data_IF_027290436886
#
_entry.id   IF_027290436886
#
_cell.length_a   1.000
_cell.length_b   1.000
_cell.length_c   1.000
_cell.angle_alpha   90.00
_cell.angle_beta   90.00
_cell.angle_gamma   90.00
#
_symmetry.space_group_name_H-M   'P 1'
#
loop_
_entity.id
_entity.type
_entity.pdbx_description
1 polymer ?
#
# COMPACT_ATOMS: atom_id res chain seq x y z
N UNK A 1 -21.74 -5.59 2.39
CA UNK A 1 -20.33 -5.64 3.36
C UNK A 1 -19.33 -4.35 2.81
N UNK A 2 -19.36 -5.29 0.98
CA UNK A 2 -18.41 -4.58 0.19
C UNK A 2 -18.62 -2.92 -0.41
N UNK A 3 -19.91 -2.50 -0.46
CA UNK A 3 -20.28 -1.07 -0.83
C UNK A 3 -20.46 -0.40 0.37
N UNK A 4 -20.44 -0.72 1.53
CA UNK A 4 -20.31 0.11 2.85
C UNK A 4 -18.69 0.20 2.99
N UNK A 5 -17.80 -0.54 2.88
CA UNK A 5 -16.52 -0.49 3.00
C UNK A 5 -15.92 0.37 1.81
N UNK A 6 -16.60 0.27 0.85
CA UNK A 6 -15.85 1.51 -0.54
C UNK A 6 -16.18 2.27 -0.17
N UNK A 7 -17.84 3.18 0.40
CA UNK A 7 -18.10 4.23 1.08
C UNK A 7 -17.44 4.74 1.92
N UNK A 8 -16.98 4.09 2.65
CA UNK A 8 -16.46 4.49 4.06
C UNK A 8 -15.29 5.18 3.76
N UNK A 9 -14.46 4.25 2.76
CA UNK A 9 -13.29 4.67 2.16
C UNK A 9 -13.24 6.07 1.57
N UNK A 10 -13.88 6.26 0.19
CA UNK A 10 -14.24 7.53 -0.16
C UNK A 10 -14.66 8.80 0.42
N UNK A 11 -15.80 8.68 1.62
CA UNK A 11 -15.45 9.68 2.26
C UNK A 11 -14.51 10.02 3.52
N UNK A 12 -13.85 9.16 3.50
CA UNK A 12 -12.66 9.34 4.24
C UNK A 12 -11.57 9.70 3.74
N UNK A 13 -11.21 9.47 2.29
CA UNK A 13 -10.52 9.93 1.17
C UNK A 13 -10.68 11.47 1.07
N UNK A 14 -12.43 11.92 0.82
CA UNK A 14 -12.15 13.26 0.80
C UNK A 14 -11.99 14.36 2.00
N UNK A 15 -12.56 13.48 3.17
CA UNK A 15 -11.81 14.67 4.64
C UNK A 15 -10.51 14.59 4.83
N UNK A 16 -9.29 13.75 4.19
CA UNK A 16 -7.87 13.75 4.15
C UNK A 16 -7.59 14.68 2.95
N UNK A 17 -8.65 14.66 1.85
CA UNK A 17 -7.89 15.61 0.39
C UNK A 17 -8.12 17.06 1.06
N UNK A 18 -9.05 17.24 2.01
CA UNK A 18 -9.22 18.75 2.72
C UNK A 18 -8.34 19.00 3.75
N UNK A 19 -7.23 18.07 4.12
CA UNK A 19 -6.02 18.11 5.51
C UNK A 19 -4.78 18.33 4.41
N UNK A 20 -3.88 19.43 5.40
CA UNK A 20 -3.16 20.18 4.71
C UNK A 20 -2.05 19.17 4.89
N UNK A 21 -1.18 18.46 3.76
CA UNK A 21 0.01 17.12 3.83
C UNK A 21 0.79 17.95 4.42
N UNK A 22 1.37 17.40 6.05
CA UNK A 22 2.81 17.84 6.72
C UNK A 22 3.35 18.15 5.38
N UNK A 23 4.66 19.15 5.25
CA UNK A 23 5.47 19.51 4.84
C UNK A 23 6.61 18.46 5.39
N UNK A 24 7.19 17.03 4.44
CA UNK A 24 7.98 16.31 5.43
C UNK A 24 9.61 17.15 4.83
N UNK A 25 10.27 16.95 6.08
CA UNK A 25 11.77 17.64 5.71
C UNK A 25 12.03 17.00 4.82
N UNK A 26 13.17 17.62 3.78
CA UNK A 26 14.49 16.97 3.19
C UNK A 26 15.08 15.93 3.83
N UNK A 27 15.31 16.37 4.88
CA UNK A 27 16.32 15.35 5.79
C UNK A 27 15.52 14.09 6.58
N UNK A 28 14.30 14.25 6.33
CA UNK A 28 13.83 13.04 6.81
C UNK A 28 14.70 11.61 6.22
N UNK A 29 14.68 11.26 5.19
CA UNK A 29 15.43 9.83 4.78
C UNK A 29 16.98 10.31 3.77
N UNK A 30 17.71 9.62 4.01
CA UNK A 30 19.15 9.48 3.42
C UNK A 30 19.41 8.46 2.36
N UNK A 31 18.78 8.48 1.16
CA UNK A 31 19.53 7.98 0.51
C UNK A 31 20.03 7.81 -0.46
N UNK A 32 21.27 7.02 -0.49
CA UNK A 32 22.67 6.48 -1.41
C UNK A 32 22.70 6.97 -2.62
N UNK A 33 22.92 7.70 -3.84
CA UNK A 33 23.04 7.82 -5.24
C UNK A 33 22.60 6.47 -5.68
N UNK A 34 23.61 5.77 -5.13
CA UNK A 34 23.14 4.13 -6.06
C UNK A 34 21.80 3.22 -6.00
N UNK A 35 21.45 3.92 -4.63
CA UNK A 35 20.09 3.68 -4.46
C UNK A 35 18.87 4.24 -4.81
N UNK A 36 18.80 5.39 -4.63
CA UNK A 36 18.07 6.60 -5.61
C UNK A 36 18.55 6.19 -6.91
N UNK A 37 19.31 6.02 -7.57
CA UNK A 37 19.01 6.00 -8.85
C UNK A 37 18.52 4.68 -9.96
N UNK A 38 18.72 3.83 -8.16
CA UNK A 38 17.85 2.34 -8.60
C UNK A 38 16.33 2.93 -8.81
N UNK A 39 15.92 3.17 -7.57
CA UNK A 39 14.98 3.79 -7.22
C UNK A 39 13.95 4.54 -8.54
N UNK A 40 14.61 5.86 -8.81
CA UNK A 40 13.98 6.34 -10.00
C UNK A 40 14.08 5.64 -10.94
N UNK A 41 14.48 4.82 -11.67
CA UNK A 41 14.50 3.58 -12.89
C UNK A 41 13.56 2.46 -12.40
N UNK A 42 13.27 2.50 -11.52
CA UNK A 42 12.01 1.25 -11.09
C UNK A 42 10.45 1.86 -11.27
N UNK A 43 10.56 3.17 -10.90
CA UNK A 43 9.59 4.49 -11.16
C UNK A 43 8.92 4.63 -12.08
N UNK A 44 10.40 4.66 -13.13
CA UNK A 44 9.90 4.93 -14.88
C UNK A 44 9.55 3.59 -15.05
N UNK A 45 9.57 2.57 -14.75
CA UNK A 45 9.18 0.78 -15.31
C UNK A 45 7.76 1.10 -15.10
N UNK A 46 7.43 1.35 -13.30
CA UNK A 46 6.60 0.87 -13.10
C UNK A 46 5.37 1.62 -13.58
N UNK A 47 5.59 3.00 -14.52
CA UNK A 47 4.47 3.77 -15.17
C UNK A 47 4.58 3.59 -16.72
N UNK A 48 5.74 3.17 -17.10
CA UNK A 48 5.55 2.31 -18.67
C UNK A 48 4.58 1.91 -19.89
N UNK A 49 3.74 1.00 -18.43
CA UNK A 49 2.28 1.02 -18.98
C UNK A 49 1.54 1.68 -19.47
N UNK A 50 1.12 2.72 -18.59
CA UNK A 50 -0.10 3.36 -18.59
C UNK A 50 -0.01 4.34 -19.91
N UNK A 51 1.38 4.36 -20.56
CA UNK A 51 1.38 5.26 -22.28
C UNK A 51 1.50 3.83 -23.29
N UNK A 52 1.09 2.76 -22.94
CA UNK A 52 1.37 1.45 -24.25
C UNK A 52 -0.15 0.94 -24.45
N UNK A 53 -1.07 2.04 -24.50
CA UNK A 53 -2.26 1.23 -25.52
C UNK A 53 -2.35 1.13 -26.78
N UNK A 54 -0.71 1.58 -27.23
CA UNK A 54 -0.26 1.72 -29.17
C UNK A 54 0.64 1.57 -29.34
N UNK A 55 2.18 0.80 -28.58
CA UNK A 55 2.72 0.70 -28.73
C UNK A 55 3.57 -0.59 -29.29
N UNK A 56 3.53 -1.20 -29.92
CA UNK A 56 3.96 -2.79 -30.67
C UNK A 56 4.91 -3.18 -30.45
N UNK A 57 5.14 -5.13 -30.21
CA UNK A 57 5.91 -5.95 -29.88
C UNK A 57 7.60 -5.01 -29.94
N UNK A 58 8.01 -4.66 -30.28
CA UNK A 58 9.70 -3.99 -30.58
C UNK A 58 9.81 -3.36 -29.46
N UNK A 59 9.30 -2.87 -28.46
CA UNK A 59 9.02 -1.89 -27.22
C UNK A 59 9.15 -2.88 -25.94
N UNK A 60 8.47 -3.73 -26.30
CA UNK A 60 8.46 -5.25 -25.46
C UNK A 60 10.15 -5.98 -25.10
N UNK A 61 10.76 -6.27 -26.27
CA UNK A 61 12.23 -6.17 -25.92
C UNK A 61 13.06 -5.91 -25.24
N UNK A 62 13.13 -4.40 -25.91
CA UNK A 62 14.42 -3.44 -24.51
C UNK A 62 13.10 -2.80 -23.38
N UNK A 63 12.18 -3.43 -23.24
CA UNK A 63 11.48 -3.40 -21.69
C UNK A 63 11.98 -4.40 -20.97
N UNK A 64 12.11 -5.72 -21.80
CA UNK A 64 12.52 -6.69 -20.67
C UNK A 64 14.12 -6.87 -20.75
N UNK A 65 15.08 -6.42 -21.49
CA UNK A 65 16.44 -6.18 -21.01
C UNK A 65 16.60 -4.87 -20.32
N UNK A 66 15.96 -3.43 -20.24
CA UNK A 66 15.85 -2.87 -19.22
C UNK A 66 15.70 -3.19 -17.75
N UNK A 67 13.96 -4.08 -17.49
CA UNK A 67 13.87 -4.60 -16.11
C UNK A 67 14.63 -5.94 -16.01
N UNK A 68 15.59 -6.65 -16.77
CA UNK A 68 16.54 -7.76 -16.48
C UNK A 68 17.77 -6.98 -15.88
N UNK A 69 18.05 -5.95 -16.39
CA UNK A 69 19.37 -5.45 -15.93
C UNK A 69 18.91 -4.43 -14.59
N UNK A 70 17.91 -4.08 -14.13
CA UNK A 70 17.73 -3.64 -12.84
C UNK A 70 17.44 -4.34 -12.48
N UNK A 71 17.12 -6.08 -12.38
CA UNK A 71 17.02 -6.91 -11.74
C UNK A 71 18.23 -7.64 -10.96
N UNK A 72 19.50 -7.45 -12.33
CA UNK A 72 20.52 -7.85 -11.77
C UNK A 72 21.16 -6.75 -11.11
N UNK A 73 21.25 -5.77 -11.29
CA UNK A 73 21.63 -4.20 -10.41
C UNK A 73 20.73 -4.57 -8.76
N UNK A 74 19.52 -4.78 -8.81
CA UNK A 74 18.84 -4.85 -7.02
C UNK A 74 19.45 -6.36 -6.70
N UNK A 75 19.67 -7.55 -7.41
CA UNK A 75 20.47 -8.73 -6.49
C UNK A 75 21.53 -8.41 -5.81
N UNK A 76 22.62 -7.77 -6.83
CA UNK A 76 23.67 -7.14 -6.12
C UNK A 76 23.43 -6.71 -5.07
N UNK A 77 23.04 -5.42 -5.35
CA UNK A 77 22.74 -4.45 -3.72
C UNK A 77 21.66 -5.56 -2.98
N UNK A 78 21.03 -6.15 -3.29
CA UNK A 78 20.81 -7.19 -2.06
C UNK A 78 21.72 -7.72 -1.65
N UNK A 79 22.30 -8.55 -2.02
CA UNK A 79 23.54 -9.26 -1.46
C UNK A 79 24.26 -8.42 -0.44
N UNK A 80 25.11 -7.19 -1.14
CA UNK A 80 25.52 -6.30 -0.15
C UNK A 80 24.58 -5.46 0.85
N UNK A 81 23.34 -5.59 0.97
CA UNK A 81 22.89 -5.38 1.97
C UNK A 81 22.24 -6.05 3.14
N UNK A 82 21.97 -7.34 2.71
CA UNK A 82 21.71 -8.30 3.71
C UNK A 82 23.09 -8.90 4.51
N UNK A 83 23.94 -8.83 4.10
CA UNK A 83 25.68 -9.00 4.61
C UNK A 83 26.04 -7.97 5.76
N UNK A 84 25.13 -6.92 5.75
CA UNK A 84 25.82 -5.61 6.40
C UNK A 84 24.26 -5.00 7.02
N UNK A 85 22.96 -5.43 7.44
CA UNK A 85 21.98 -5.34 7.67
C UNK A 85 22.08 -4.14 9.01
N UNK A 86 22.63 -3.23 8.95
CA UNK A 86 22.45 -2.12 10.04
C UNK A 86 22.19 -0.85 9.85
N UNK A 87 21.18 -0.48 11.04
CA UNK A 87 20.20 1.06 11.42
C UNK A 87 20.31 1.99 10.42
N UNK A 88 21.85 2.07 10.16
CA UNK A 88 23.06 3.07 9.30
C UNK A 88 22.44 3.05 8.19
N UNK A 89 21.82 2.12 7.39
CA UNK A 89 21.49 2.34 6.41
C UNK A 89 19.78 1.45 5.87
N UNK A 90 19.09 1.91 6.85
CA UNK A 90 17.71 1.74 6.98
C UNK A 90 17.00 2.69 5.28
N UNK A 91 17.41 3.39 5.36
CA UNK A 91 16.62 4.55 3.59
C UNK A 91 17.22 4.01 2.95
N UNK A 92 18.45 3.54 2.46
CA UNK A 92 18.48 2.48 1.54
C UNK A 92 17.97 1.21 1.41
N UNK A 93 17.59 0.96 2.75
CA UNK A 93 16.81 -0.77 2.15
C UNK A 93 15.43 -0.31 2.25
N UNK A 94 15.04 0.64 2.74
CA UNK A 94 13.62 1.26 1.94
C UNK A 94 13.69 1.46 0.85
N UNK A 95 14.29 2.09 0.27
CA UNK A 95 14.77 2.41 -1.29
C UNK A 95 14.61 1.22 -2.19
N UNK A 96 15.51 0.23 -1.74
CA UNK A 96 15.68 -1.23 -2.52
C UNK A 96 14.36 -2.16 -2.22
N UNK A 97 13.56 -1.85 -1.36
CA UNK A 97 12.71 -2.35 -0.76
C UNK A 97 11.20 -2.01 -1.81
N UNK A 98 11.25 -0.64 -1.74
CA UNK A 98 10.15 0.33 -2.68
C UNK A 98 10.38 -0.39 -4.37
N UNK A 99 11.75 -0.28 -4.46
CA UNK A 99 12.75 -0.57 -6.03
C UNK A 99 11.78 -2.36 -5.98
N UNK A 100 12.03 -3.40 -5.36
CA UNK A 100 11.62 -4.68 -5.40
C UNK A 100 10.30 -4.98 -5.94
N UNK A 101 9.16 -3.75 -4.53
CA UNK A 101 7.88 -3.78 -4.88
C UNK A 101 7.25 -3.11 -6.46
N UNK A 102 7.99 -2.06 -6.61
CA UNK A 102 7.95 -1.70 -8.04
C UNK A 102 8.05 -2.57 -9.48
N UNK A 103 8.69 -3.42 -9.52
CA UNK A 103 9.21 -4.09 -10.06
C UNK A 103 8.61 -5.99 -10.20
N UNK A 104 7.74 -5.70 -9.11
CA UNK A 104 6.82 -7.04 -8.62
C UNK A 104 5.68 -6.68 -9.89
N UNK A 105 4.92 -5.59 -9.41
CA UNK A 105 3.82 -4.66 -9.86
C UNK A 105 3.92 -5.19 -11.44
N UNK A 106 5.14 -4.96 -12.14
CA UNK A 106 4.80 -4.87 -13.67
C UNK A 106 4.24 -6.39 -14.10
N UNK A 107 4.39 -8.07 -12.80
CA UNK A 107 4.26 -8.53 -13.56
C UNK A 107 2.88 -9.32 -12.55
N UNK A 108 2.55 -8.49 -11.68
CA UNK A 108 1.77 -8.94 -10.56
C UNK A 108 0.01 -9.26 -11.49
N UNK A 109 -0.25 -8.50 -12.95
CA UNK A 109 -1.32 -8.33 -13.52
C UNK A 109 -1.31 -9.35 -14.97
N UNK A 110 -0.17 -10.41 -14.48
CA UNK A 110 -0.11 -11.25 -15.69
C UNK A 110 -1.19 -12.27 -15.40
N UNK A 111 -1.27 -13.51 -16.37
CA UNK A 111 -2.05 -14.86 -16.48
C UNK A 111 -1.31 -16.02 -15.92
N UNK A 112 0.33 -15.59 -16.75
CA UNK A 112 0.95 -16.64 -16.84
C UNK A 112 1.66 -16.95 -15.86
N UNK A 113 1.67 -18.18 -15.21
CA UNK A 113 2.14 -18.82 -14.03
C UNK A 113 3.75 -17.72 -13.68
N UNK A 114 4.69 -18.65 -14.33
CA UNK A 114 6.24 -17.87 -14.07
C UNK A 114 5.94 -16.46 -14.18
N UNK A 115 5.41 -15.58 -14.36
CA UNK A 115 5.14 -14.44 -14.52
C UNK A 115 4.87 -13.45 -12.75
N UNK A 116 3.47 -14.75 -12.50
CA UNK A 116 3.23 -14.33 -11.51
C UNK A 116 3.88 -15.13 -10.14
N UNK A 117 5.09 -15.62 -10.51
CA UNK A 117 6.10 -16.65 -9.35
C UNK A 117 7.60 -15.25 -9.25
N UNK A 118 7.34 -14.96 -10.01
CA UNK A 118 8.37 -13.46 -10.51
C UNK A 118 8.23 -12.45 -9.30
N UNK A 119 6.77 -12.24 -9.68
CA UNK A 119 5.77 -11.03 -8.71
C UNK A 119 5.90 -11.51 -7.52
N UNK A 120 5.67 -13.00 -7.17
CA UNK A 120 5.53 -13.24 -5.53
C UNK A 120 7.06 -13.31 -4.83
N UNK A 121 8.37 -13.41 -5.46
CA UNK A 121 9.91 -13.64 -5.58
C UNK A 121 10.02 -12.07 -5.15
N UNK A 122 9.25 -10.94 -5.94
CA UNK A 122 9.71 -9.28 -5.75
C UNK A 122 9.28 -9.46 -4.42
N UNK A 123 8.09 -9.24 -4.37
CA UNK A 123 7.43 -9.03 -3.12
C UNK A 123 7.84 -9.75 -1.80
N UNK A 124 8.37 -10.72 -1.92
CA UNK A 124 9.12 -11.43 -0.67
C UNK A 124 10.75 -10.91 -0.17
N UNK A 125 10.81 -10.70 -1.68
CA UNK A 125 12.07 -9.90 -0.83
C UNK A 125 11.98 -8.73 -0.49
N UNK A 126 11.19 -7.64 -1.11
CA UNK A 126 10.63 -6.59 -0.47
C UNK A 126 10.40 -6.69 1.33
N UNK A 127 9.54 -7.58 1.41
CA UNK A 127 8.54 -7.62 2.85
C UNK A 127 10.27 -8.42 3.52
N UNK A 128 11.37 -8.95 3.02
CA UNK A 128 12.52 -9.55 3.41
C UNK A 128 13.19 -8.22 3.77
N UNK A 129 13.29 -7.66 3.53
CA UNK A 129 14.34 -6.20 3.61
C UNK A 129 13.72 -5.34 4.78
N UNK A 130 12.53 -5.38 4.34
CA UNK A 130 11.94 -4.31 5.84
C UNK A 130 11.46 -5.32 7.07
N UNK A 131 12.23 -6.25 7.24
CA UNK A 131 11.53 -7.40 8.37
C UNK A 131 12.20 -6.56 9.87
N UNK A 132 11.14 -6.80 10.83
CA UNK A 132 11.69 -6.08 12.09
C UNK A 132 11.46 -4.60 12.03
N UNK A 133 11.21 -3.88 10.94
CA UNK A 133 10.72 -2.43 10.64
C UNK A 133 9.70 -2.27 9.49
N UNK A 134 8.96 -3.38 9.26
CA UNK A 134 7.42 -3.16 8.02
C UNK A 134 6.87 -1.63 9.16
N UNK A 135 6.64 -1.63 10.82
CA UNK A 135 5.73 -1.10 10.72
C UNK A 135 6.33 0.57 11.00
N UNK A 136 7.21 0.77 11.07
CA UNK A 136 7.95 2.08 10.68
C UNK A 136 7.59 3.07 9.31
N UNK A 137 7.78 4.09 9.67
CA UNK A 137 6.50 5.54 9.04
C UNK A 137 7.30 5.45 7.71
N UNK A 138 8.93 5.11 7.13
CA UNK A 138 9.42 5.15 5.94
C UNK A 138 9.08 4.22 5.31
N UNK A 139 8.88 2.95 6.01
CA UNK A 139 8.44 1.32 5.30
C UNK A 139 6.96 0.88 5.07
N UNK A 140 6.21 1.44 5.95
CA UNK A 140 4.42 0.82 6.20
C UNK A 140 3.79 0.57 4.87
N UNK A 141 3.63 2.06 4.06
CA UNK A 141 3.34 2.13 2.62
C UNK A 141 4.10 1.00 1.80
N UNK A 142 5.01 0.69 1.77
CA UNK A 142 5.78 -0.08 0.86
C UNK A 142 5.49 -1.97 1.37
N UNK A 143 5.46 -1.32 2.72
CA UNK A 143 5.26 -2.73 3.45
C UNK A 143 3.64 -3.38 2.95
N UNK A 144 2.67 -2.49 3.37
CA UNK A 144 1.30 -3.01 3.02
C UNK A 144 0.80 -3.11 1.71
N UNK A 145 1.53 -2.25 0.93
CA UNK A 145 1.59 -2.67 -0.66
C UNK A 145 1.84 -3.90 -1.08
N UNK A 146 3.24 -4.43 -1.13
CA UNK A 146 3.70 -5.37 -1.12
C UNK A 146 3.05 -6.89 -0.29
N UNK A 147 2.64 -6.93 0.59
CA UNK A 147 1.96 -7.91 1.63
C UNK A 147 0.36 -7.88 0.76
N UNK A 148 -0.74 -6.25 0.22
CA UNK A 148 -1.56 -6.70 -0.36
C UNK A 148 -1.61 -7.49 -2.09
N UNK A 149 -0.29 -7.07 -2.72
CA UNK A 149 -0.48 -7.06 -3.87
C UNK A 149 0.53 -9.00 -3.59
N UNK A 150 1.32 -9.58 -2.72
CA UNK A 150 1.53 -11.02 -2.25
C UNK A 150 0.44 -11.28 -2.59
N UNK A 151 -0.75 -10.99 -1.60
CA UNK A 151 -2.17 -11.56 -1.59
C UNK A 151 -2.89 -12.04 -2.32
N UNK A 152 -2.94 -10.65 -3.66
CA UNK A 152 -3.44 -10.98 -4.58
C UNK A 152 -2.83 -11.96 -5.82
N UNK A 153 -1.39 -11.89 -6.15
CA UNK A 153 -0.94 -12.42 -6.73
C UNK A 153 -0.86 -14.06 -6.58
N UNK A 154 -0.69 -14.51 -5.15
CA UNK A 154 -0.58 -15.44 -4.51
C UNK A 154 -2.32 -16.43 -4.82
N UNK A 155 -3.24 -15.88 -4.40
CA UNK A 155 -4.52 -16.07 -4.99
C UNK A 155 -4.99 -16.42 -6.37
N UNK A 156 -4.23 -15.40 -7.12
CA UNK A 156 -4.26 -16.30 -8.52
C UNK A 156 -3.41 -17.39 -9.06
N UNK A 157 -2.10 -17.45 -8.80
CA UNK A 157 -1.18 -18.84 -8.39
C UNK A 157 -1.71 -19.36 -7.25
N UNK A 158 -2.89 -19.82 -7.13
CA UNK A 158 -3.65 -20.77 -5.92
C UNK A 158 -2.37 -21.08 -4.95
N UNK A 159 -1.70 -20.22 -4.26
CA UNK A 159 -0.80 -20.15 -3.10
C UNK A 159 -1.45 -19.61 -2.07
N UNK A 160 -1.08 -19.53 -0.78
CA UNK A 160 -1.88 -18.75 0.57
C UNK A 160 -1.46 -17.19 0.31
N UNK A 161 -2.51 -16.49 1.09
CA UNK A 161 -2.76 -14.95 1.13
C UNK A 161 -2.16 -14.64 2.30
N UNK A 162 -1.82 -13.35 2.26
CA UNK A 162 -1.64 -13.01 3.30
C UNK A 162 -2.17 -11.72 4.19
N UNK A 163 -3.60 -11.70 4.12
CA UNK A 163 -4.65 -10.62 3.96
C UNK A 163 -4.72 -10.50 5.37
N UNK A 164 -4.34 -11.43 6.13
CA UNK A 164 -4.24 -11.54 7.90
C UNK A 164 -2.94 -10.29 8.07
N UNK A 165 -1.94 -10.60 7.89
CA UNK A 165 -0.82 -9.87 8.13
C UNK A 165 -1.01 -8.79 7.46
N UNK A 166 -1.65 -8.54 6.67
CA UNK A 166 -1.31 -6.93 6.55
C UNK A 166 -2.41 -6.52 7.33
N UNK A 167 -3.53 -6.92 7.54
CA UNK A 167 -4.61 -6.06 8.47
C UNK A 167 -3.96 -6.16 9.60
N UNK A 168 -3.55 -7.07 10.41
CA UNK A 168 -2.71 -6.88 11.69
C UNK A 168 -1.44 -5.57 11.63
N UNK A 169 -0.44 -5.09 10.33
CA UNK A 169 0.44 -4.43 10.47
C UNK A 169 -0.28 -2.83 10.61
N UNK A 170 -1.79 -2.81 9.40
CA UNK A 170 -2.24 -1.83 9.53
C UNK A 170 -2.67 -1.18 10.82
N UNK A 171 -3.14 -2.19 11.81
CA UNK A 171 -3.76 -1.65 13.09
C UNK A 171 -2.43 -1.89 13.91
N UNK A 172 -1.22 -2.14 14.16
CA UNK A 172 -0.05 -1.86 14.69
C UNK A 172 0.66 -0.68 14.41
N UNK A 173 0.09 -0.26 13.11
CA UNK A 173 0.32 1.34 12.73
C UNK A 173 -0.15 2.26 13.22
N UNK A 174 -1.29 2.05 13.25
CA UNK A 174 -2.59 2.94 13.53
C UNK A 174 -2.41 2.92 15.25
N UNK A 175 -1.94 2.65 15.89
CA UNK A 175 -1.74 2.73 17.26
C UNK A 175 0.00 3.40 17.87
N UNK A 176 0.79 3.78 16.61
CA UNK A 176 1.67 3.93 16.73
C UNK A 176 1.95 5.66 16.65
N UNK A 177 0.49 6.21 15.92
CA UNK A 177 0.31 7.18 15.12
C UNK A 177 1.43 7.81 14.54
N UNK A 178 2.28 7.98 14.02
CA UNK A 178 2.90 8.29 13.31
C UNK A 178 2.92 8.38 12.14
N UNK A 179 2.96 9.73 11.12
CA UNK A 179 2.01 9.53 9.91
C UNK A 179 3.71 8.99 9.16
N UNK A 180 2.62 8.27 8.11
CA UNK A 180 3.67 7.04 6.88
C UNK A 180 4.23 8.32 6.11
N UNK A 181 5.41 8.00 5.41
CA UNK A 181 6.43 8.82 4.69
C UNK A 181 6.29 8.07 3.36
N UNK A 182 5.56 9.11 2.37
CA UNK A 182 5.61 8.68 0.53
C UNK A 182 6.80 8.86 0.14
N UNK A 183 7.68 7.98 -0.12
CA UNK A 183 8.75 7.85 -1.03
C UNK A 183 9.03 8.42 -2.11
N UNK A 184 8.35 8.07 -2.83
CA UNK A 184 7.81 8.89 -4.19
C UNK A 184 8.30 10.06 -4.61
N UNK A 185 7.04 10.92 -3.51
CA UNK A 185 6.88 12.21 -3.01
C UNK A 185 8.03 12.82 -2.69
N UNK A 186 8.45 12.39 -1.33
CA UNK A 186 9.60 12.44 -1.18
C UNK A 186 11.16 12.52 -1.81
N UNK A 187 11.33 11.64 -2.87
CA UNK A 187 12.75 12.14 -4.04
C UNK A 187 11.85 12.62 -5.30
N UNK A 188 10.68 13.60 -5.01
CA UNK A 188 10.61 14.05 -6.26
C UNK A 188 9.53 13.49 -7.40
N UNK A 189 9.10 12.25 -7.12
CA UNK A 189 8.20 11.39 -8.19
C UNK A 189 6.99 11.61 -8.05
N UNK A 190 6.18 12.86 -8.85
CA UNK A 190 4.67 12.82 -9.29
C UNK A 190 3.95 11.37 -9.48
N UNK A 191 3.88 10.88 -8.47
CA UNK A 191 2.42 9.66 -8.59
C UNK A 191 0.59 10.19 -8.90
N UNK A 192 -0.16 9.42 -9.30
CA UNK A 192 -1.48 9.82 -8.87
C UNK A 192 -2.23 10.63 -7.68
N UNK A 193 -1.26 9.87 -6.76
CA UNK A 193 -1.72 9.86 -5.39
C UNK A 193 -0.63 10.31 -4.64
N UNK A 194 -0.54 11.66 -3.76
CA UNK A 194 0.66 11.70 -2.86
C UNK A 194 0.46 12.20 -1.40
N UNK A 195 -0.66 12.25 -1.21
CA UNK A 195 -0.58 12.04 0.44
C UNK A 195 -0.55 10.43 1.18
N UNK A 196 0.35 10.40 1.66
CA UNK A 196 0.45 9.30 2.47
C UNK A 196 -0.53 8.63 3.09
N UNK A 197 -1.37 9.49 4.05
CA UNK A 197 -2.65 8.90 4.96
C UNK A 197 -4.01 8.44 3.55
N UNK A 198 -3.76 9.27 2.36
CA UNK A 198 -4.93 8.44 1.62
C UNK A 198 -3.83 7.07 1.18
N UNK A 199 -3.13 6.76 0.65
CA UNK A 199 -2.40 6.08 0.35
C UNK A 199 -2.26 5.00 1.29
N UNK A 200 -2.11 5.31 2.48
CA UNK A 200 -2.30 4.11 3.46
C UNK A 200 -4.10 3.49 4.12
N UNK A 201 -4.73 4.32 3.57
CA UNK A 201 -6.10 3.82 3.82
C UNK A 201 -6.65 3.06 2.61
N UNK A 202 -6.48 3.43 1.28
CA UNK A 202 -6.73 2.90 0.01
C UNK A 202 -5.96 1.39 0.44
N UNK A 203 -4.60 1.41 0.75
CA UNK A 203 -4.61 -0.34 0.99
C UNK A 203 -4.79 -0.54 2.15
N UNK A 204 -5.30 -0.16 3.08
CA UNK A 204 -6.44 -0.89 4.32
C UNK A 204 -7.47 -0.87 3.72
N UNK A 205 -8.22 -0.58 2.99
CA UNK A 205 -9.00 -0.82 1.98
C UNK A 205 -9.16 -2.00 0.98
N UNK A 206 -7.96 -1.88 0.67
CA UNK A 206 -7.69 -3.05 -0.29
C UNK A 206 -7.86 -4.67 0.55
N UNK A 207 -6.85 -4.65 1.68
CA UNK A 207 -7.12 -5.74 2.94
C UNK A 207 -8.38 -5.69 3.55
N UNK A 208 -9.10 -4.85 3.67
CA UNK A 208 -10.35 -5.47 4.24
C UNK A 208 -11.33 -5.99 3.01
N UNK A 209 -11.01 -5.61 1.73
CA UNK A 209 -11.46 -6.74 0.38
C UNK A 209 -11.26 -7.89 0.12
N UNK A 210 -9.95 -8.17 0.48
CA UNK A 210 -9.21 -9.79 0.83
C UNK A 210 -9.78 -10.32 1.94
N UNK A 211 -10.08 -9.57 2.73
CA UNK A 211 -10.28 -10.82 3.91
C UNK A 211 -11.97 -10.55 3.96
N UNK A 212 -12.84 -9.69 3.51
CA UNK A 212 -13.98 -9.82 3.23
C UNK A 212 -14.39 -10.88 2.04
N UNK A 213 -13.62 -11.56 1.49
CA UNK A 213 -13.71 -12.24 0.36
C UNK A 213 -13.01 -13.67 0.68
N UNK A 214 -11.91 -13.17 1.69
CA UNK A 214 -11.38 -14.80 1.95
C UNK A 214 -12.64 -15.30 3.49
N UNK A 215 -13.17 -14.34 3.68
CA UNK A 215 -14.45 -14.28 4.71
C UNK A 215 -15.65 -15.52 4.50
N UNK A 216 -15.84 -15.27 3.15
CA UNK A 216 -17.41 -15.51 2.11
C UNK A 216 -16.52 -16.71 1.60
N UNK A 217 -15.44 -16.91 1.37
CA UNK A 217 -15.34 -18.36 1.13
C UNK A 217 -14.89 -19.77 2.28
N UNK A 218 -14.48 -18.66 3.51
CA UNK A 218 -14.66 -20.00 4.17
C UNK A 218 -14.99 -18.81 6.11
N UNK A 219 -16.14 -18.77 6.17
CA UNK A 219 -16.93 -17.85 7.15
C UNK A 219 -16.88 -18.65 8.21
N UNK A 220 -16.27 -20.03 8.59
CA UNK A 220 -15.97 -20.85 9.85
C UNK A 220 -14.97 -20.45 10.28
N UNK A 221 -14.08 -20.08 9.73
CA UNK A 221 -12.40 -19.92 10.67
C UNK A 221 -12.52 -19.00 12.10
N UNK A 222 -12.46 -19.69 12.94
CA UNK A 222 -12.47 -18.67 14.33
C UNK A 222 -10.90 -17.72 14.27
N UNK A 223 -10.19 -17.47 13.10
CA UNK A 223 -9.46 -16.63 13.37
C UNK A 223 -10.07 -15.40 12.63
N UNK A 224 -10.86 -15.27 11.54
CA UNK A 224 -11.19 -14.18 11.27
C UNK A 224 -12.42 -13.24 12.27
N UNK A 225 -12.40 -13.62 13.55
CA UNK A 225 -13.16 -13.17 14.46
C UNK A 225 -12.99 -11.78 14.53
N UNK A 226 -11.62 -11.22 14.64
CA UNK A 226 -10.91 -10.19 14.85
C UNK A 226 -11.22 -9.16 13.77
N UNK A 227 -11.28 -9.88 12.31
CA UNK A 227 -11.83 -8.82 11.07
C UNK A 227 -13.05 -8.62 11.56
N UNK A 228 -14.57 -9.41 11.98
CA UNK A 228 -15.30 -9.32 12.23
C UNK A 228 -16.28 -8.25 12.92
N UNK A 229 -15.06 -8.10 14.15
CA UNK A 229 -15.36 -7.34 15.40
C UNK A 229 -14.77 -5.95 15.25
N UNK A 230 -14.15 -5.65 13.87
CA UNK A 230 -13.67 -4.34 13.22
C UNK A 230 -14.31 -4.01 12.69
N UNK A 231 -14.74 -4.86 11.64
CA UNK A 231 -16.29 -4.42 10.39
C UNK A 231 -17.60 -4.01 11.60
N UNK A 232 -17.87 -5.12 12.41
CA UNK A 232 -19.02 -4.45 12.92
C UNK A 232 -18.94 -3.12 14.06
N UNK A 233 -17.28 -2.68 14.89
CA UNK A 233 -17.01 -1.33 15.42
C UNK A 233 -17.07 -0.63 14.30
N UNK A 234 -16.96 -0.23 12.88
CA UNK A 234 -16.75 0.53 12.22
C UNK A 234 -18.52 0.80 11.83
N UNK A 235 -19.52 -0.51 11.33
CA UNK A 235 -20.88 -0.02 10.98
C UNK A 235 -21.53 0.96 12.67
N UNK A 236 -20.46 0.01 13.51
CA UNK A 236 -21.70 0.84 15.10
C UNK A 236 -21.11 2.40 15.14
N UNK A 237 -20.05 2.76 14.68
CA UNK A 237 -19.53 3.82 14.89
C UNK A 237 -20.56 4.64 13.54
N UNK A 238 -20.74 4.31 12.59
CA UNK A 238 -21.24 5.12 11.09
C UNK A 238 -22.58 4.89 12.01
N UNK A 239 -23.42 3.99 12.40
CA UNK A 239 -24.86 3.96 12.79
C UNK A 239 -24.61 5.36 13.80
N UNK A 240 -24.24 5.65 14.70
CA UNK A 240 -24.09 6.72 15.80
C UNK A 240 -23.96 7.90 14.87
N UNK A 241 -23.05 8.05 14.06
CA UNK A 241 -23.10 9.26 13.49
C UNK A 241 -23.98 9.84 12.67
N UNK A 242 -24.93 8.88 11.67
CA UNK A 242 -25.61 9.07 11.19
C UNK A 242 -27.04 9.53 12.16
N UNK A 243 -27.08 8.84 13.28
CA UNK A 243 -27.62 9.19 14.51
C UNK A 243 -27.72 10.32 14.99
N UNK A 244 -26.74 10.96 15.26
CA UNK A 244 -26.24 12.11 15.88
C UNK A 244 -26.53 13.41 14.58
N UNK A 245 -26.39 12.94 13.41
CA UNK A 245 -26.52 13.86 12.23
C UNK A 245 -28.47 14.18 11.93
N UNK A 246 -28.88 13.14 12.04
CA UNK A 246 -30.26 13.05 12.66
C UNK A 246 -31.15 13.64 13.24
N UNK A 247 -30.29 13.83 14.32
CA UNK A 247 -30.63 14.29 15.86
C UNK A 247 -30.63 16.08 15.97
N UNK A 248 -29.12 16.86 15.15
CA UNK A 248 -28.61 17.64 14.98
C UNK A 248 -29.82 18.22 13.63
N UNK A 249 -30.03 17.74 12.33
CA UNK A 249 -30.70 18.15 11.53
C UNK A 249 -32.57 18.62 12.39
N UNK A 250 -33.16 17.35 13.02
CA UNK A 250 -34.21 18.10 13.56
C UNK A 250 -33.97 19.05 14.79
N UNK A 251 -33.11 19.00 15.21
CA UNK A 251 -33.15 20.63 15.93
C UNK A 251 -32.76 21.70 15.39
N UNK A 252 -32.22 21.61 14.15
CA UNK A 252 -32.05 22.82 13.77
C UNK A 252 -33.75 23.12 12.62
N UNK A 253 -34.46 22.22 12.76
CA UNK A 253 -35.70 22.06 11.85
C UNK A 253 -36.77 22.65 13.01
N UNK A 254 -36.49 22.85 14.03
CA UNK A 254 -37.18 22.85 15.65
C UNK A 254 -37.00 24.47 15.79
N UNK A 255 -35.97 24.75 15.35
CA UNK A 255 -35.43 26.04 16.25
C UNK A 255 -35.33 27.33 14.81
N UNK A 256 -36.06 27.23 13.85
CA UNK A 256 -36.82 28.65 12.87
C UNK A 256 -38.10 28.86 13.58
N UNK A 257 -37.96 30.37 13.84
CA UNK A 257 -38.67 30.92 14.61
C UNK A 257 -38.81 31.10 15.96
N UNK A 258 -37.66 32.16 16.88
CA UNK A 258 -38.03 32.98 17.86
C UNK A 258 -36.97 34.33 17.86
N UNK A 259 -36.76 34.27 16.66
CA UNK A 259 -36.50 35.91 16.62
C UNK A 259 -36.90 36.88 15.21
N UNK A 260 -37.70 37.20 15.80
CA UNK A 260 -38.64 38.33 15.21
C UNK A 260 -39.96 39.32 16.31
#
# INVERSE_FOLDING_TARGET
MFAFLRQVMEEKCAILQLETIPDEPVTSMKISKKFLDLLHLSFEIKYMDEDIALAKKRNQSKEKKRIKAIKERMDLLYSNVIEVLTDQKFDDIVALAATYCNIGLQYAHSTELDDLNHAIECFIRCLELLKGKRNDRKAILTSLNAINQLSLVSEKANKEVLWRAAFSLYLEHKLSKTNPIHIASFVGIKEKESNPSIILNTLHHTTLQGLGLEYLKRPYLKDMYGFVLYVESMLNKRLKDILQMVILLKLKITLPLQIM
#
